data_IF_605667993885
#
_entry.id   IF_605667993885
#
_cell.length_a   1.000
_cell.length_b   1.000
_cell.length_c   1.000
_cell.angle_alpha   90.00
_cell.angle_beta   90.00
_cell.angle_gamma   90.00
#
_symmetry.space_group_name_H-M   'P 1'
#
loop_
_entity.id
_entity.type
_entity.pdbx_description
1 polymer ?
#
# COMPACT_ATOMS: atom_id res chain seq x y z
N UNK A 1 61.88 -43.78 13.63
CA UNK A 1 60.72 -44.09 12.13
C UNK A 1 59.36 -43.91 13.00
N UNK A 2 58.82 -42.81 11.82
CA UNK A 2 57.60 -41.96 11.74
C UNK A 2 56.38 -42.40 12.04
N UNK A 3 55.50 -41.97 12.32
CA UNK A 3 54.12 -42.15 12.19
C UNK A 3 53.46 -41.07 13.13
N UNK A 4 52.51 -40.36 12.64
CA UNK A 4 51.58 -39.74 12.84
C UNK A 4 50.75 -39.09 11.90
N UNK A 5 50.25 -39.22 11.03
CA UNK A 5 48.98 -38.84 10.10
C UNK A 5 47.78 -37.88 10.31
N UNK A 6 47.98 -36.76 10.21
CA UNK A 6 47.20 -35.62 10.72
C UNK A 6 46.48 -35.78 9.02
N UNK A 7 44.71 -35.80 9.91
CA UNK A 7 43.92 -36.50 9.18
C UNK A 7 43.02 -34.76 9.20
N UNK A 8 42.88 -34.35 8.49
CA UNK A 8 41.97 -32.70 8.14
C UNK A 8 40.80 -33.14 7.77
N UNK A 9 40.07 -32.72 8.50
CA UNK A 9 38.44 -32.44 8.72
C UNK A 9 37.99 -31.49 7.97
N UNK A 10 37.62 -31.40 6.43
CA UNK A 10 37.16 -29.88 6.20
C UNK A 10 35.75 -29.85 6.47
N UNK A 11 34.56 -29.37 7.05
CA UNK A 11 33.75 -29.05 7.00
C UNK A 11 33.37 -28.18 6.56
N UNK A 12 32.37 -28.84 5.25
CA UNK A 12 31.78 -27.78 4.34
C UNK A 12 30.63 -27.74 4.93
N UNK A 13 29.94 -26.70 5.68
CA UNK A 13 28.99 -25.75 6.55
C UNK A 13 28.19 -25.49 5.04
N UNK A 14 27.02 -25.92 4.22
CA UNK A 14 26.46 -25.78 3.08
C UNK A 14 25.23 -24.98 3.79
N UNK A 15 25.00 -23.18 3.35
CA UNK A 15 23.91 -22.61 3.84
C UNK A 15 23.31 -22.42 2.88
N UNK A 16 21.87 -23.29 2.79
CA UNK A 16 20.57 -23.32 2.06
C UNK A 16 20.10 -22.01 1.78
N UNK A 17 20.21 -21.16 1.04
CA UNK A 17 19.30 -20.03 0.47
C UNK A 17 17.75 -20.42 0.44
N UNK A 18 16.63 -20.53 1.28
CA UNK A 18 15.78 -20.67 0.50
C UNK A 18 15.16 -19.81 -0.33
N UNK A 19 14.85 -19.71 -1.44
CA UNK A 19 14.64 -18.87 -2.19
C UNK A 19 12.41 -19.23 -1.79
N UNK A 20 11.97 -18.20 -0.93
CA UNK A 20 10.51 -18.35 -0.87
C UNK A 20 9.91 -18.00 -2.23
N UNK A 21 9.49 -18.69 -2.57
CA UNK A 21 8.15 -18.67 -3.60
C UNK A 21 7.36 -17.88 -3.29
N UNK A 22 7.58 -16.26 -3.32
CA UNK A 22 5.98 -15.21 -2.91
C UNK A 22 5.11 -15.92 -3.78
N UNK A 23 3.81 -16.34 -3.60
CA UNK A 23 2.97 -16.13 -4.51
C UNK A 23 2.35 -15.12 -4.02
N UNK A 24 2.25 -14.49 -5.69
CA UNK A 24 1.44 -12.91 -6.11
C UNK A 24 0.22 -13.22 -5.37
N UNK A 25 -0.70 -11.95 -5.06
CA UNK A 25 -1.98 -11.69 -4.81
C UNK A 25 -2.58 -12.68 -6.57
N UNK A 26 -3.38 -13.29 -6.26
CA UNK A 26 -4.18 -14.14 -7.44
C UNK A 26 -5.52 -12.10 -7.71
N UNK A 27 -5.10 -11.95 -8.37
CA UNK A 27 -5.83 -10.43 -9.27
C UNK A 27 -6.94 -11.39 -10.12
N UNK A 28 -8.25 -10.91 -10.28
CA UNK A 28 -8.72 -11.19 -11.30
C UNK A 28 -8.46 -10.64 -12.90
N UNK A 29 -8.93 -11.24 -13.86
CA UNK A 29 -9.06 -10.52 -15.06
C UNK A 29 -9.21 -9.38 -14.93
N UNK A 30 -8.16 -8.52 -15.46
CA UNK A 30 -8.68 -6.84 -15.63
C UNK A 30 -9.34 -6.76 -16.90
N UNK A 31 -10.29 -5.63 -16.05
CA UNK A 31 -12.10 -5.36 -17.52
C UNK A 31 -11.25 -4.57 -18.58
N UNK A 32 -11.70 -4.52 -19.29
CA UNK A 32 -11.50 -3.89 -20.41
C UNK A 32 -12.73 -3.30 -21.57
N UNK A 33 -13.86 -4.12 -21.65
CA UNK A 33 -14.76 -4.00 -21.91
C UNK A 33 -15.72 -2.57 -21.42
N UNK A 34 -15.85 -1.39 -22.02
CA UNK A 34 -16.43 -0.18 -21.67
C UNK A 34 -18.00 -0.50 -21.20
N UNK A 35 -18.45 -1.55 -21.37
CA UNK A 35 -19.65 -1.82 -20.34
C UNK A 35 -19.91 -2.72 -19.02
N UNK A 36 -18.38 -3.28 -18.87
CA UNK A 36 -18.32 -4.08 -17.18
C UNK A 36 -18.24 -3.14 -16.11
N UNK A 37 -19.56 -3.68 -15.53
CA UNK A 37 -19.74 -3.23 -14.17
C UNK A 37 -18.70 -3.11 -13.23
N UNK A 38 -17.97 -2.25 -12.52
CA UNK A 38 -17.04 -2.19 -11.63
C UNK A 38 -17.66 -1.56 -10.33
N UNK A 39 -17.19 -2.28 -9.14
CA UNK A 39 -17.97 -2.43 -7.72
C UNK A 39 -19.63 -2.51 -7.78
N UNK A 40 -19.45 -1.96 -6.46
CA UNK A 40 -21.33 -2.16 -6.01
C UNK A 40 -22.33 -1.39 -6.73
N UNK A 41 -23.60 -2.15 -7.21
CA UNK A 41 -24.12 -2.07 -8.27
C UNK A 41 -25.03 -0.58 -8.20
N UNK A 42 -25.02 -0.18 -6.55
CA UNK A 42 -25.37 1.28 -6.71
C UNK A 42 -24.85 2.36 -7.00
N UNK A 43 -23.77 2.32 -7.19
CA UNK A 43 -22.78 3.12 -7.88
C UNK A 43 -23.04 3.41 -9.40
N UNK A 44 -23.46 2.31 -9.84
CA UNK A 44 -23.67 2.10 -11.26
C UNK A 44 -22.24 2.45 -12.45
N UNK A 45 -21.05 2.26 -11.59
CA UNK A 45 -19.71 2.47 -12.11
C UNK A 45 -19.60 1.37 -13.31
N UNK A 46 -18.88 1.31 -14.34
CA UNK A 46 -18.15 0.97 -15.48
C UNK A 46 -17.28 0.90 -16.08
N UNK A 47 -16.69 0.12 -16.43
CA UNK A 47 -15.03 0.64 -16.89
C UNK A 47 -15.37 2.32 -17.98
N UNK A 48 -16.14 2.28 -18.97
CA UNK A 48 -16.61 3.63 -19.58
C UNK A 48 -16.22 4.52 -18.43
N UNK A 49 -16.99 4.74 -16.99
CA UNK A 49 -16.91 5.61 -16.07
C UNK A 49 -15.37 5.61 -15.74
N UNK A 50 -14.46 4.89 -15.93
CA UNK A 50 -13.07 4.94 -15.29
C UNK A 50 -12.37 5.72 -16.35
N UNK A 51 -12.89 5.33 -17.77
CA UNK A 51 -12.12 6.34 -19.21
C UNK A 51 -12.52 7.32 -19.16
N UNK A 52 -13.96 7.65 -18.91
CA UNK A 52 -13.90 9.00 -19.26
C UNK A 52 -13.37 10.43 -17.93
N UNK A 53 -12.95 9.17 -16.91
CA UNK A 53 -12.49 10.19 -15.83
C UNK A 53 -10.90 10.02 -16.48
N UNK A 54 -10.23 9.23 -17.47
CA UNK A 54 -8.82 9.75 -17.92
C UNK A 54 -8.00 8.26 -17.51
N UNK A 55 -8.66 7.20 -17.05
CA UNK A 55 -8.53 6.15 -16.56
C UNK A 55 -7.93 5.31 -17.96
N UNK A 56 -6.76 4.89 -18.54
CA UNK A 56 -6.46 4.15 -19.53
C UNK A 56 -6.08 2.56 -18.88
N UNK A 57 -7.12 1.85 -19.53
CA UNK A 57 -7.29 0.14 -19.36
C UNK A 57 -6.39 -0.42 -19.84
N UNK A 58 -5.80 0.01 -20.40
CA UNK A 58 -4.03 -0.68 -21.47
C UNK A 58 -3.25 -0.77 -20.17
N UNK A 59 -3.25 0.43 -19.39
CA UNK A 59 -2.14 0.55 -18.49
C UNK A 59 -1.98 0.67 -16.85
N UNK A 60 -3.82 0.83 -16.91
CA UNK A 60 -4.26 0.29 -15.15
C UNK A 60 -5.40 -0.70 -15.33
N UNK A 61 -4.75 -2.23 -14.32
CA UNK A 61 -6.01 -2.69 -14.17
C UNK A 61 -7.19 -2.48 -13.35
N UNK A 62 -8.37 -2.39 -14.10
CA UNK A 62 -9.26 -2.22 -13.65
C UNK A 62 -9.88 -3.63 -13.16
N UNK A 63 -10.22 -3.90 -12.20
CA UNK A 63 -11.38 -5.27 -12.22
C UNK A 63 -12.40 -4.87 -10.90
N UNK A 64 -13.79 -6.13 -11.19
CA UNK A 64 -14.54 -5.80 -10.30
C UNK A 64 -14.84 -7.30 -9.14
N UNK A 65 -13.62 -7.49 -8.97
CA UNK A 65 -13.00 -8.27 -8.01
C UNK A 65 -12.64 -7.73 -6.70
N UNK A 66 -13.20 -8.26 -5.75
CA UNK A 66 -12.36 -8.10 -4.08
C UNK A 66 -10.26 -8.68 -3.96
N UNK A 67 -10.08 -7.65 -3.34
CA UNK A 67 -8.96 -7.43 -2.88
C UNK A 67 -8.60 -8.66 -1.83
N UNK A 68 -7.43 -9.64 -2.24
CA UNK A 68 -6.94 -10.62 -1.35
C UNK A 68 -5.86 -10.21 -0.84
N UNK A 69 -4.77 -10.50 0.95
CA UNK A 69 -3.84 -10.08 1.01
C UNK A 69 -3.33 -10.92 0.80
N UNK A 70 -1.76 -10.83 -0.33
CA UNK A 70 -0.98 -11.48 -0.26
C UNK A 70 -0.33 -11.67 0.64
N UNK A 71 0.76 -13.18 0.80
CA UNK A 71 1.49 -13.78 1.31
C UNK A 71 2.31 -12.70 2.07
N UNK A 72 2.60 -12.58 3.30
CA UNK A 72 3.40 -11.38 4.22
C UNK A 72 2.74 -9.85 3.42
N UNK A 73 1.53 -9.51 3.62
CA UNK A 73 0.76 -8.50 3.52
C UNK A 73 0.71 -8.16 4.67
N UNK A 74 1.07 -6.95 5.40
CA UNK A 74 0.46 -6.10 6.29
C UNK A 74 -0.11 -4.65 6.19
N UNK A 75 -0.36 -3.79 7.18
CA UNK A 75 -0.70 -2.76 6.91
C UNK A 75 0.33 -1.68 7.81
N UNK A 76 0.32 -1.00 7.52
CA UNK A 76 1.18 0.11 7.46
C UNK A 76 0.97 0.45 9.05
N UNK A 77 1.62 1.34 9.57
CA UNK A 77 1.10 2.12 10.80
C UNK A 77 1.01 3.38 10.44
N UNK A 78 -0.01 4.11 10.88
CA UNK A 78 -0.09 5.31 10.81
C UNK A 78 0.62 6.93 11.77
N UNK A 79 1.58 7.59 11.14
CA UNK A 79 2.78 8.25 11.79
C UNK A 79 1.38 9.40 11.93
N UNK A 80 0.94 10.21 10.76
CA UNK A 80 0.97 11.86 11.07
C UNK A 80 -0.52 12.38 9.74
N UNK A 81 -0.79 13.18 9.22
CA UNK A 81 -1.37 14.01 8.69
C UNK A 81 -2.59 14.43 8.31
N UNK A 82 -3.38 13.43 9.26
CA UNK A 82 -4.84 13.55 9.29
C UNK A 82 -5.53 15.39 9.75
N UNK A 83 -6.54 15.73 8.96
CA UNK A 83 -7.29 16.86 9.34
C UNK A 83 -8.56 16.24 10.15
N UNK A 84 -9.02 15.26 9.65
CA UNK A 84 -10.36 14.76 10.24
C UNK A 84 -9.87 13.32 10.70
N UNK A 85 -11.13 12.69 11.41
CA UNK A 85 -10.98 11.35 11.76
C UNK A 85 -12.75 10.81 11.61
N UNK A 86 -12.88 9.85 11.78
CA UNK A 86 -14.40 9.40 12.06
C UNK A 86 -14.60 7.87 11.69
N UNK A 87 -15.99 6.91 12.01
CA UNK A 87 -16.36 5.95 11.20
C UNK A 87 -17.99 6.06 11.16
N UNK A 88 -17.83 5.21 9.95
CA UNK A 88 -18.93 4.51 9.53
C UNK A 88 -20.01 3.98 10.36
N UNK A 89 -20.94 4.40 10.57
CA UNK A 89 -22.14 4.11 11.52
C UNK A 89 -23.25 3.08 10.53
N UNK A 90 -23.00 3.48 9.15
CA UNK A 90 -23.87 2.12 8.47
C UNK A 90 -22.84 1.98 6.99
N UNK A 91 -22.24 1.32 7.09
CA UNK A 91 -21.18 1.04 5.63
C UNK A 91 -22.17 0.61 4.53
N UNK A 92 -23.32 0.59 4.14
CA UNK A 92 -24.11 0.52 3.20
C UNK A 92 -24.73 1.49 2.25
N UNK A 93 -24.32 2.63 3.33
CA UNK A 93 -24.95 3.67 2.32
C UNK A 93 -24.01 4.95 2.87
N UNK A 94 -23.58 5.75 1.98
CA UNK A 94 -23.01 6.92 1.63
C UNK A 94 -23.12 8.26 2.57
N UNK A 95 -22.17 8.77 3.74
CA UNK A 95 -22.45 9.66 3.97
C UNK A 95 -22.77 9.50 5.87
N UNK A 96 -23.08 8.23 5.69
CA UNK A 96 -23.41 7.34 7.49
C UNK A 96 -22.37 7.45 8.35
N UNK A 97 -22.10 8.70 8.58
CA UNK A 97 -20.54 8.41 9.47
C UNK A 97 -20.66 9.48 10.84
N UNK A 98 -19.17 9.60 11.67
CA UNK A 98 -19.42 9.86 12.99
C UNK A 98 -18.07 9.95 13.05
N UNK A 99 -17.70 11.72 13.81
CA UNK A 99 -16.16 11.76 14.19
C UNK A 99 -16.06 11.28 15.19
N UNK A 100 -16.01 9.70 15.84
CA UNK A 100 -15.54 8.94 16.73
C UNK A 100 -14.34 8.64 16.86
N UNK A 101 -13.16 7.96 18.18
CA UNK A 101 -11.91 7.62 18.15
C UNK A 101 -10.47 8.60 17.79
N UNK A 102 -10.16 7.82 17.06
CA UNK A 102 -8.76 8.76 16.62
C UNK A 102 -8.16 8.81 15.59
N UNK A 103 -7.18 9.55 15.12
CA UNK A 103 -6.33 9.54 13.55
C UNK A 103 -5.79 7.96 13.42
N UNK A 104 -5.01 8.31 14.52
CA UNK A 104 -4.33 6.83 14.68
C UNK A 104 -5.01 5.38 15.11
N UNK A 105 -5.96 5.20 15.50
CA UNK A 105 -6.78 4.19 15.88
C UNK A 105 -7.51 3.43 14.61
N UNK A 106 -8.26 5.12 13.70
CA UNK A 106 -8.69 5.10 12.61
C UNK A 106 -7.98 4.44 11.75
N UNK A 107 -7.02 4.86 11.02
CA UNK A 107 -5.53 4.76 9.94
C UNK A 107 -5.15 3.71 10.07
N UNK A 108 -5.29 2.88 11.28
CA UNK A 108 -4.52 1.64 11.38
C UNK A 108 -5.43 0.53 11.18
N UNK A 109 -6.86 0.98 11.33
CA UNK A 109 -7.67 -0.21 11.03
C UNK A 109 -8.07 -0.35 9.98
N UNK A 110 -7.67 -1.65 9.15
CA UNK A 110 -8.91 -1.76 7.93
C UNK A 110 -10.25 -2.18 8.17
N UNK A 111 -10.94 -1.23 8.31
CA UNK A 111 -12.24 -1.31 8.92
C UNK A 111 -13.36 0.31 8.50
N UNK A 112 -14.59 0.29 8.82
CA UNK A 112 -15.48 1.15 8.27
C UNK A 112 -14.81 2.72 9.16
N UNK A 113 -13.06 2.68 9.29
CA UNK A 113 -12.94 3.91 10.13
C UNK A 113 -12.22 4.65 9.47
N UNK A 114 -12.24 5.94 8.89
CA UNK A 114 -11.71 6.65 8.05
C UNK A 114 -10.68 7.98 8.56
N UNK A 115 -9.31 8.17 8.25
CA UNK A 115 -9.42 9.52 7.98
C UNK A 115 -8.57 10.47 6.78
N UNK A 116 -9.00 11.48 7.30
CA UNK A 116 -9.03 12.55 5.83
C UNK A 116 -7.96 13.09 5.80
N UNK A 117 -7.57 13.97 4.67
CA UNK A 117 -6.82 15.10 4.48
C UNK A 117 -7.26 16.07 3.22
N UNK A 118 -7.56 17.13 4.11
CA UNK A 118 -8.81 18.50 3.85
C UNK A 118 -8.27 19.61 3.60
N UNK A 119 -7.21 19.31 3.82
CA UNK A 119 -5.98 20.43 3.90
C UNK A 119 -4.81 20.87 3.32
N UNK A 120 -4.14 21.73 3.44
CA UNK A 120 -2.52 21.91 2.88
C UNK A 120 -2.44 22.04 1.26
N UNK A 121 -3.76 22.46 0.54
CA UNK A 121 -3.81 22.76 -0.80
C UNK A 121 -2.88 23.44 -1.30
N UNK A 122 -2.12 23.25 -2.42
CA UNK A 122 -1.31 23.69 -3.19
C UNK A 122 -1.63 23.30 -4.82
N UNK A 123 -0.02 24.08 -5.31
CA UNK A 123 -0.28 23.67 -6.49
C UNK A 123 0.81 22.28 -6.73
N UNK A 124 1.05 21.47 -6.30
CA UNK A 124 2.25 20.23 -6.64
C UNK A 124 2.00 19.02 -7.60
N UNK A 125 3.36 19.27 -8.29
CA UNK A 125 3.62 19.06 -9.64
C UNK A 125 2.53 19.29 -10.60
N UNK A 126 1.97 20.95 -10.84
CA UNK A 126 1.61 21.06 -11.62
C UNK A 126 0.20 21.02 -11.71
N UNK A 127 -0.82 20.32 -10.84
CA UNK A 127 -2.19 19.76 -10.56
C UNK A 127 -2.54 20.60 -8.93
N UNK A 128 -3.52 20.75 -8.48
CA UNK A 128 -3.96 20.92 -7.37
C UNK A 128 -4.21 19.93 -6.37
N UNK A 129 -4.01 20.22 -4.98
CA UNK A 129 -3.90 18.90 -4.04
C UNK A 129 -2.95 19.40 -2.89
N UNK A 130 -2.86 18.21 -1.57
CA UNK A 130 -2.54 18.18 -0.51
C UNK A 130 -0.82 18.36 -1.32
N UNK A 131 -0.20 18.26 -0.40
CA UNK A 131 1.51 18.27 0.01
C UNK A 131 2.14 16.93 0.75
N UNK A 132 2.61 16.67 -0.42
CA UNK A 132 3.32 15.29 0.15
C UNK A 132 3.59 15.20 1.63
N UNK A 133 4.58 16.34 1.72
CA UNK A 133 5.32 16.26 3.49
C UNK A 133 4.36 16.63 4.27
N UNK A 134 2.77 16.93 4.08
CA UNK A 134 2.00 17.39 5.01
C UNK A 134 0.39 15.77 4.97
N UNK A 135 0.80 15.08 3.85
CA UNK A 135 -0.41 14.28 3.95
C UNK A 135 -0.41 12.99 4.72
N UNK A 136 -1.36 12.34 4.70
CA UNK A 136 -2.04 11.10 5.56
C UNK A 136 -0.42 9.97 5.50
N UNK A 137 0.51 10.12 6.35
CA UNK A 137 1.54 9.18 6.31
C UNK A 137 1.53 8.14 7.21
N UNK A 138 2.10 6.77 6.61
CA UNK A 138 1.94 5.59 7.14
C UNK A 138 3.54 4.62 6.91
N UNK A 139 4.15 4.87 8.23
CA UNK A 139 5.62 4.01 7.99
C UNK A 139 4.72 2.21 7.98
N UNK A 140 4.94 1.73 6.43
CA UNK A 140 4.94 0.73 6.04
C UNK A 140 5.42 -0.72 7.06
N UNK A 141 6.41 -0.81 7.60
CA UNK A 141 7.09 -1.82 8.26
C UNK A 141 8.30 -2.26 6.95
N UNK A 142 8.56 -1.80 6.38
CA UNK A 142 9.27 -1.92 4.93
C UNK A 142 9.71 -1.80 4.16
N UNK A 143 10.73 -2.00 3.07
CA UNK A 143 10.90 -1.61 2.04
C UNK A 143 9.74 -1.96 0.91
N UNK A 144 8.94 -0.51 0.27
CA UNK A 144 7.65 -0.98 -0.54
C UNK A 144 8.43 -0.41 -1.59
N UNK A 145 7.37 -1.00 -2.89
CA UNK A 145 7.60 -0.21 -4.08
C UNK A 145 6.33 0.24 -4.61
N UNK A 146 5.50 -0.81 -3.98
CA UNK A 146 4.09 -0.92 -4.37
C UNK A 146 3.09 -0.65 -3.18
N UNK A 147 2.39 -0.01 -3.28
CA UNK A 147 1.17 0.77 -2.06
C UNK A 147 -0.03 0.05 -2.44
N UNK A 148 -0.86 -0.82 -1.45
CA UNK A 148 -2.39 -0.78 -1.60
C UNK A 148 -3.20 0.45 -0.39
N UNK A 149 -3.96 1.08 -1.33
CA UNK A 149 -4.66 1.99 -0.86
C UNK A 149 -6.00 1.91 -0.22
N UNK A 150 -6.40 1.04 0.88
CA UNK A 150 -7.73 1.18 1.40
C UNK A 150 -8.73 2.83 1.65
N UNK A 151 -9.55 2.37 0.21
CA UNK A 151 -10.30 4.00 0.52
C UNK A 151 -11.61 3.85 1.08
N UNK A 152 -12.08 5.43 1.58
CA UNK A 152 -13.03 5.20 2.00
C UNK A 152 -13.96 6.01 1.34
N UNK A 153 -15.04 5.79 0.74
CA UNK A 153 -16.00 6.03 0.16
C UNK A 153 -17.01 7.32 0.70
N UNK A 154 -17.31 8.86 1.14
CA UNK A 154 -18.18 9.34 2.12
C UNK A 154 -19.55 9.87 1.00
N UNK A 155 -18.94 10.10 0.43
CA UNK A 155 -20.21 10.69 -1.22
C UNK A 155 -19.43 10.23 -2.36
N UNK A 156 -20.60 11.06 -3.21
CA UNK A 156 -20.31 10.52 -4.96
C UNK A 156 -20.11 12.05 -5.47
N UNK A 157 -19.47 12.06 -7.08
CA UNK A 157 -20.05 10.49 -7.58
C UNK A 157 -18.35 9.58 -7.32
N UNK A 158 -18.82 8.38 -7.65
CA UNK A 158 -18.02 7.17 -8.22
C UNK A 158 -17.84 6.88 -9.50
N UNK A 159 -16.30 6.14 -9.92
CA UNK A 159 -15.28 6.17 -9.01
C UNK A 159 -14.72 7.46 -8.58
N UNK A 160 -15.26 8.91 -8.78
CA UNK A 160 -14.49 9.96 -8.76
C UNK A 160 -13.69 9.98 -7.53
N UNK A 161 -14.33 10.03 -6.38
CA UNK A 161 -13.87 10.02 -4.72
C UNK A 161 -13.26 8.78 -4.57
N UNK A 162 -13.10 7.59 -5.02
CA UNK A 162 -12.10 6.46 -5.31
C UNK A 162 -10.59 6.86 -5.89
N UNK A 163 -10.55 8.01 -6.45
CA UNK A 163 -9.77 8.21 -7.29
C UNK A 163 -9.58 9.54 -7.23
N UNK A 164 -9.64 10.41 -6.59
CA UNK A 164 -9.38 11.84 -5.59
C UNK A 164 -7.79 11.86 -5.22
N UNK A 165 -7.16 11.01 -4.97
CA UNK A 165 -6.03 10.99 -4.51
C UNK A 165 -4.79 10.16 -4.83
N UNK A 166 -3.87 11.27 -4.58
CA UNK A 166 -2.26 10.91 -5.14
C UNK A 166 -1.62 10.19 -3.82
N UNK A 167 -0.44 8.85 -4.66
CA UNK A 167 0.51 8.26 -3.54
C UNK A 167 1.66 8.44 -3.55
N UNK A 168 2.56 8.68 -3.07
CA UNK A 168 4.16 9.11 -2.77
C UNK A 168 4.18 8.25 -1.77
N UNK A 169 6.10 8.19 -2.00
CA UNK A 169 7.07 7.26 -1.17
C UNK A 169 8.20 8.08 -0.73
N UNK A 170 8.77 7.68 0.32
CA UNK A 170 9.93 8.39 1.26
C UNK A 170 10.69 7.19 2.22
N UNK A 171 12.00 7.97 2.35
CA UNK A 171 12.56 7.08 3.26
C UNK A 171 12.57 7.67 4.84
N UNK A 172 12.12 9.10 4.56
CA UNK A 172 11.72 10.01 6.03
C UNK A 172 10.70 10.33 5.64
N UNK A 173 9.35 10.41 6.73
CA UNK A 173 8.52 11.02 7.04
C UNK A 173 8.07 12.44 7.07
N UNK A 174 9.39 12.98 7.63
CA UNK A 174 9.55 14.50 7.66
C UNK A 174 10.39 15.00 6.58
N UNK A 175 10.59 13.98 5.34
CA UNK A 175 10.90 14.55 4.27
C UNK A 175 10.31 15.79 3.40
N UNK A 176 11.29 16.76 2.97
CA UNK A 176 10.54 17.49 2.11
C UNK A 176 9.32 17.52 0.82
N UNK A 177 9.02 17.82 0.40
CA UNK A 177 7.85 17.51 -0.67
C UNK A 177 8.54 16.89 -2.18
N UNK A 178 9.55 17.67 -2.01
CA UNK A 178 10.70 17.16 -3.24
C UNK A 178 11.41 16.14 -3.35
N UNK A 179 11.62 15.44 -2.28
CA UNK A 179 11.64 14.54 -1.13
C UNK A 179 11.07 12.97 -1.16
N UNK A 180 9.88 13.44 -1.91
CA UNK A 180 8.50 12.35 -1.90
C UNK A 180 8.57 11.86 -3.43
N UNK A 181 8.33 10.73 -3.79
CA UNK A 181 8.63 10.33 -5.18
C UNK A 181 7.05 9.48 -5.19
N UNK A 182 6.17 9.89 -6.57
CA UNK A 182 5.41 9.97 -6.94
C UNK A 182 4.74 8.54 -7.32
N UNK A 183 4.22 7.52 -6.38
CA UNK A 183 3.42 6.56 -7.39
C UNK A 183 2.78 6.59 -8.34
N UNK A 184 2.24 5.80 -9.58
CA UNK A 184 1.54 5.40 -10.31
C UNK A 184 0.01 4.36 -10.06
N UNK A 185 -0.79 5.12 -10.36
CA UNK A 185 -2.11 3.83 -10.35
C UNK A 185 -1.81 2.94 -11.00
N UNK A 186 -2.09 1.80 -10.93
CA UNK A 186 -1.69 0.22 -11.16
C UNK A 186 -2.88 -0.55 -11.57
N UNK A 187 -3.64 -0.63 -10.49
CA UNK A 187 -4.38 -1.27 -10.20
C UNK A 187 -5.69 -0.43 -9.66
N UNK A 188 -7.26 -0.95 -9.67
CA UNK A 188 -8.39 -0.85 -8.93
C UNK A 188 -8.96 -1.97 -8.73
N UNK A 189 -9.48 -2.63 -7.34
CA UNK A 189 -10.06 -3.26 -7.12
C UNK A 189 -11.62 -2.95 -6.91
N UNK A 190 -12.44 -3.44 -7.55
CA UNK A 190 -14.08 -2.52 -7.41
C UNK A 190 -14.66 -3.04 -6.61
N UNK A 191 -14.83 -4.15 -5.98
CA UNK A 191 -15.14 -4.85 -4.72
C UNK A 191 -14.57 -4.67 -3.28
N UNK A 192 -13.36 -3.68 -3.49
CA UNK A 192 -12.52 -3.72 -2.43
C UNK A 192 -12.08 -4.65 -1.91
N UNK A 193 -12.24 -4.72 -0.55
CA UNK A 193 -11.64 -5.71 0.77
C UNK A 193 -13.14 -6.25 1.51
N UNK A 194 -13.96 -5.25 1.48
CA UNK A 194 -15.46 -5.78 2.01
C UNK A 194 -16.17 -5.56 0.96
N UNK A 195 -16.20 -6.88 0.77
CA UNK A 195 -16.95 -7.07 -0.24
C UNK A 195 -18.88 -6.76 -0.08
N UNK A 196 -19.56 -6.41 -1.67
CA UNK A 196 -20.98 -6.28 -1.90
C UNK A 196 -21.64 -5.56 -1.12
N UNK A 197 -22.22 -5.73 -0.30
CA UNK A 197 -23.18 -4.46 0.48
C UNK A 197 -22.42 -3.29 1.12
N UNK A 198 -21.43 -3.40 1.98
CA UNK A 198 -20.42 -2.22 1.75
C UNK A 198 -19.63 -1.45 1.11
N UNK A 199 -20.45 -0.23 0.57
CA UNK A 199 -20.39 0.68 -0.60
C UNK A 199 -19.00 1.74 0.05
N UNK A 200 -18.89 1.95 1.46
CA UNK A 200 -18.03 3.08 1.94
C UNK A 200 -16.84 2.58 1.70
N UNK A 201 -16.27 1.33 2.06
CA UNK A 201 -15.14 0.80 1.84
C UNK A 201 -14.72 -0.32 0.64
N UNK A 202 -15.84 0.10 0.00
CA UNK A 202 -15.94 -0.68 -1.55
C UNK A 202 -14.85 -0.93 -2.15
N UNK A 203 -13.43 -0.19 -2.29
CA UNK A 203 -12.80 -0.03 -2.96
C UNK A 203 -10.99 -0.36 -2.69
N UNK A 204 -10.25 -0.74 -3.43
CA UNK A 204 -8.72 -0.68 -3.25
C UNK A 204 -8.03 -0.19 -4.30
N UNK A 205 -7.54 0.27 -4.07
CA UNK A 205 -6.43 1.55 -5.22
C UNK A 205 -5.31 1.34 -4.90
N UNK A 206 -4.42 0.57 -6.18
CA UNK A 206 -3.13 -0.04 -6.08
C UNK A 206 -2.03 0.97 -6.83
N UNK A 207 -0.62 1.84 -6.35
CA UNK A 207 -0.12 2.47 -6.60
C UNK A 207 1.37 1.71 -6.63
N UNK A 208 2.19 1.91 -7.82
CA UNK A 208 3.22 1.24 -7.88
C UNK A 208 4.07 2.66 -8.15
N UNK A 209 5.50 2.64 -8.47
CA UNK A 209 6.79 3.04 -8.30
C UNK A 209 7.00 3.17 -9.72
N UNK A 210 7.35 3.53 -10.75
CA UNK A 210 8.03 3.55 -12.14
C UNK A 210 9.24 2.89 -12.24
N UNK A 211 9.96 2.80 -11.27
CA UNK A 211 11.22 2.07 -11.12
C UNK A 211 11.21 0.88 -9.53
N UNK A 212 12.30 0.46 -9.75
CA UNK A 212 12.47 -0.50 -8.67
C UNK A 212 12.91 -0.19 -7.09
N UNK A 213 12.91 1.11 -7.18
CA UNK A 213 13.23 1.87 -6.11
C UNK A 213 12.50 1.69 -4.79
N UNK A 214 12.87 1.70 -3.63
CA UNK A 214 11.37 0.91 -3.01
C UNK A 214 12.36 2.10 -1.47
N UNK A 215 10.95 2.01 -0.78
CA UNK A 215 10.47 3.47 0.01
C UNK A 215 10.02 2.67 1.54
N UNK A 216 10.43 2.87 2.82
CA UNK A 216 9.51 3.08 4.10
C UNK A 216 8.20 3.76 4.26
N UNK A 217 8.02 4.68 4.11
CA UNK A 217 6.87 5.27 4.10
C UNK A 217 5.84 5.70 3.01
N UNK A 218 4.67 5.89 3.64
CA UNK A 218 4.11 5.91 2.03
C UNK A 218 3.14 7.37 2.49
N UNK A 219 3.12 8.19 1.72
CA UNK A 219 2.18 9.49 2.33
C UNK A 219 1.07 9.59 1.15
N UNK A 220 -0.19 9.54 1.37
CA UNK A 220 -1.81 9.75 0.47
C UNK A 220 -2.22 10.99 0.74
N UNK A 221 -2.62 11.92 -0.20
CA UNK A 221 -2.75 13.68 -0.57
C UNK A 221 -3.96 13.46 -1.56
N UNK A 222 -5.13 14.29 -0.87
CA UNK A 222 -6.36 14.71 -1.60
C UNK A 222 -5.48 15.57 -2.74
N UNK A 223 -5.89 15.19 -3.83
CA UNK A 223 -5.93 15.63 -5.19
C UNK A 223 -4.50 15.57 -5.56
N UNK A 224 -3.71 16.83 -6.74
CA UNK A 224 -2.27 16.31 -6.71
C UNK A 224 -2.22 15.79 -8.49
N UNK A 225 -0.86 15.19 -8.90
CA UNK A 225 -0.77 14.78 -10.14
C UNK A 225 -1.35 13.43 -10.33
N UNK A 226 -1.29 12.69 -9.35
CA UNK A 226 -1.62 11.72 -9.26
C UNK A 226 -3.07 10.96 -9.65
N UNK A 227 -3.88 12.34 -8.68
CA UNK A 227 -5.56 12.14 -8.60
C UNK A 227 -6.24 12.50 -9.80
N UNK A 228 -7.42 12.07 -10.29
CA UNK A 228 -8.20 12.34 -11.34
C UNK A 228 -9.43 13.13 -10.54
N UNK A 229 -9.65 12.88 -9.75
CA UNK A 229 -11.34 14.14 -8.61
C UNK A 229 -9.70 14.76 -7.96
N UNK A 230 -10.03 16.50 -7.90
CA UNK A 230 -9.70 16.99 -7.29
C UNK A 230 -10.10 18.10 -6.24
N UNK A 231 -11.61 17.64 -5.84
CA UNK A 231 -12.18 18.56 -4.85
C UNK A 231 -12.20 19.45 -3.33
N UNK A 232 -10.85 18.58 -2.98
CA UNK A 232 -10.40 19.62 -1.67
C UNK A 232 -10.15 18.66 -0.81
N UNK A 233 -10.69 16.84 -0.53
CA UNK A 233 -10.25 16.17 0.79
C UNK A 233 -10.26 14.74 0.03
N UNK A 234 -9.58 13.86 0.42
CA UNK A 234 -9.83 12.47 0.80
C UNK A 234 -10.17 11.68 2.10
N UNK A 235 -10.51 10.44 2.10
CA UNK A 235 -10.72 9.49 3.00
C UNK A 235 -9.96 8.39 2.46
N UNK A 236 -9.11 8.01 3.94
CA UNK A 236 -8.56 6.24 3.92
C UNK A 236 -8.57 5.61 5.07
N UNK A 237 -9.15 4.55 5.04
CA UNK A 237 -8.79 3.51 5.85
C UNK A 237 -7.51 3.14 6.51
N UNK A 238 -6.72 2.58 5.46
CA UNK A 238 -5.51 2.06 5.87
C UNK A 238 -4.69 1.73 4.71
N UNK A 239 -3.58 2.33 5.03
CA UNK A 239 -2.45 1.82 3.50
C UNK A 239 -1.48 0.68 3.83
N UNK A 240 -1.12 -0.21 2.86
CA UNK A 240 -0.32 -1.39 3.17
C UNK A 240 0.84 -1.11 2.03
N UNK A 241 2.12 -1.73 2.63
CA UNK A 241 3.35 -1.55 1.67
C UNK A 241 3.19 -3.27 0.81
N UNK A 242 3.51 -3.17 -0.38
CA UNK A 242 3.87 -4.49 -1.15
C UNK A 242 5.26 -4.29 -2.22
N UNK A 243 6.01 -5.22 -2.32
CA UNK A 243 6.85 -5.81 -3.13
C UNK A 243 6.54 -5.18 -4.77
N UNK A 244 7.32 -5.31 -5.95
CA UNK A 244 7.16 -4.85 -6.98
C UNK A 244 6.45 -6.27 -7.74
N UNK A 245 6.29 -7.36 -7.45
CA UNK A 245 5.50 -8.15 -7.68
C UNK A 245 4.01 -8.36 -7.02
N UNK A 246 3.93 -7.54 -6.56
CA UNK A 246 2.54 -7.22 -5.70
C UNK A 246 2.16 -8.56 -4.47
N UNK A 247 3.51 -9.10 -4.27
CA UNK A 247 3.86 -9.64 -3.01
C UNK A 247 4.01 -9.06 -1.65
N UNK A 248 3.44 -9.03 -0.47
CA UNK A 248 3.58 -8.33 0.74
C UNK A 248 5.30 -8.62 1.23
N UNK A 249 5.57 -7.08 2.38
CA UNK A 249 6.68 -7.19 2.49
C UNK A 249 7.53 -8.06 3.12
N UNK A 250 8.22 -8.80 2.75
CA UNK A 250 8.93 -9.71 3.73
C UNK A 250 9.82 -8.99 4.83
N UNK A 251 9.61 -8.42 5.78
CA UNK A 251 10.25 -7.93 7.20
C UNK A 251 10.88 -8.96 7.59
N UNK A 252 12.28 -9.29 7.46
CA UNK A 252 13.45 -10.32 7.63
C UNK A 252 12.94 -10.70 9.32
N UNK A 253 12.13 -11.41 10.03
CA UNK A 253 11.96 -11.77 11.34
C UNK A 253 12.94 -11.81 12.32
N UNK A 254 13.47 -11.02 13.06
CA UNK A 254 14.25 -10.74 14.04
C UNK A 254 15.09 -12.05 14.64
N UNK A 255 14.20 -12.85 14.58
CA UNK A 255 15.17 -14.58 14.78
C UNK A 255 15.50 -14.53 13.33
N UNK A 256 15.98 -14.13 12.35
CA UNK A 256 16.53 -14.65 11.52
C UNK A 256 18.15 -13.68 11.29
N UNK A 257 18.00 -12.47 12.24
CA UNK A 257 18.95 -11.59 12.04
C UNK A 257 19.65 -12.18 13.04
N UNK A 258 19.13 -12.66 14.00
CA UNK A 258 19.83 -13.18 15.12
C UNK A 258 20.62 -14.07 15.12
N UNK A 259 19.76 -15.41 14.08
CA UNK A 259 20.78 -16.41 13.94
C UNK A 259 21.61 -15.83 12.94
N UNK A 260 21.35 -15.11 11.99
CA UNK A 260 22.35 -14.61 11.37
C UNK A 260 23.91 -13.81 11.99
N UNK A 261 23.58 -12.96 12.88
CA UNK A 261 24.09 -12.39 13.94
C UNK A 261 25.53 -13.86 15.13
N UNK A 262 24.36 -14.56 15.38
CA UNK A 262 25.34 -15.99 15.86
C UNK A 262 26.35 -16.75 15.33
N UNK A 263 25.76 -16.87 14.09
CA UNK A 263 26.45 -17.70 12.57
C UNK A 263 27.92 -16.72 12.62
N UNK A 264 27.81 -14.91 12.37
CA UNK A 264 29.19 -14.56 12.46
C UNK A 264 30.15 -14.14 13.34
N UNK A 265 29.32 -14.42 14.84
CA UNK A 265 29.95 -14.75 16.26
C UNK A 265 30.77 -16.07 15.86
N UNK A 266 30.02 -17.20 15.84
CA UNK A 266 30.53 -18.11 15.97
C UNK A 266 32.01 -18.87 14.83
N UNK A 267 31.94 -17.57 13.27
CA UNK A 267 33.09 -17.73 12.09
C UNK A 267 34.11 -16.63 13.06
N UNK A 268 33.69 -16.01 13.37
CA UNK A 268 34.92 -14.86 14.53
C UNK A 268 35.65 -15.97 15.29
N UNK A 269 35.05 -16.23 16.34
CA UNK A 269 35.59 -17.31 17.38
C UNK A 269 36.32 -18.64 16.54
N UNK A 270 35.84 -18.94 15.79
CA UNK A 270 36.31 -19.88 14.63
C UNK A 270 37.47 -19.77 14.58
N UNK A 271 37.82 -18.70 13.47
CA UNK A 271 38.83 -18.22 13.24
C UNK A 271 40.49 -17.63 14.29
N UNK A 272 40.03 -17.10 15.33
CA UNK A 272 40.56 -16.86 15.87
C UNK A 272 41.72 -18.26 17.14
N UNK A 273 41.09 -19.50 16.84
CA UNK A 273 41.27 -21.17 17.40
C UNK A 273 42.42 -21.56 16.10
N UNK A 274 42.97 -21.03 15.19
CA UNK A 274 43.51 -21.30 13.91
C UNK A 274 45.10 -20.43 14.26
#
# INVERSE_FOLDING_TARGET
>A
MMNAAYRRLSALAGVALGLGLSSAAIAGPCLTNPADAVGAPVFGATVSTFIGLGINPNVTCIENGGWSDPSGFNLGSYVKGADGFGTGTDPTTLGAYNGAGSAAANANARDFAWVQDAGNGGNVGGASGGRPSQGLIWDLGGQANQLAVFVFVDHGPVPGEVLENTAWLSNDPDALDADWVQAQLVHVYGDGWSPGANVADGFVAVYQLPTAATFRYASVTWGGPGAVVRDGDNEIDAVGGLTFGGGGLQVPEPASLALAGMALLAAGLARRRR
#
